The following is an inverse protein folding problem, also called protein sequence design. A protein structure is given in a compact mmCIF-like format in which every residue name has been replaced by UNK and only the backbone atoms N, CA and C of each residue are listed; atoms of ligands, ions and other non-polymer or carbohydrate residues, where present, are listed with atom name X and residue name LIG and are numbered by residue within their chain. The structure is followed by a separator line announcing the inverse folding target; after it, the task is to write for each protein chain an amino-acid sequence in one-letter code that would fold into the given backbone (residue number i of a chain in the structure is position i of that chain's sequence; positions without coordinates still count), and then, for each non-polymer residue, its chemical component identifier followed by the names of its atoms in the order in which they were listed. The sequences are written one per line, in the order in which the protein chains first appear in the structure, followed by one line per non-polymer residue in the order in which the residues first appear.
data_IF_170365759100
#
_entry.id   IF_170365759100
#
_cell.length_a   1.000
_cell.length_b   1.000
_cell.length_c   1.000
_cell.angle_alpha   90.00
_cell.angle_beta   90.00
_cell.angle_gamma   90.00
#
_symmetry.space_group_name_H-M   'P 1'
#
loop_
_entity.id
_entity.type
_entity.pdbx_description
1 polymer ?
#
# COMPACT_ATOMS: atom_id res chain seq x y z
N UNK A 1 4.50 -13.20 19.76
CA UNK A 1 5.19 -12.47 18.49
C UNK A 1 4.39 -13.01 17.39
N UNK A 2 3.60 -12.79 16.94
CA UNK A 2 2.84 -12.95 16.21
C UNK A 2 2.64 -13.16 14.46
N UNK A 3 2.98 -13.92 13.92
CA UNK A 3 2.83 -13.69 12.40
C UNK A 3 2.41 -13.12 11.40
N UNK A 4 3.73 -11.83 11.37
CA UNK A 4 3.93 -10.32 10.63
C UNK A 4 3.72 -10.58 9.59
N UNK A 5 4.31 -12.04 8.65
CA UNK A 5 5.28 -11.92 7.46
C UNK A 5 4.07 -13.15 6.99
N UNK A 6 3.37 -13.58 7.57
CA UNK A 6 2.32 -15.20 6.50
C UNK A 6 1.34 -14.10 5.94
N UNK A 7 0.57 -13.05 6.66
CA UNK A 7 -0.36 -12.76 6.18
C UNK A 7 -0.41 -11.92 5.01
N UNK A 8 0.69 -10.88 5.05
CA UNK A 8 1.36 -10.13 3.81
C UNK A 8 1.94 -11.18 2.92
N UNK A 9 2.40 -12.37 2.99
CA UNK A 9 2.74 -13.59 2.03
C UNK A 9 1.90 -13.88 1.54
N UNK A 10 0.12 -14.08 2.05
CA UNK A 10 -0.51 -14.51 1.74
C UNK A 10 -1.41 -13.37 0.47
N UNK A 11 -1.45 -12.20 1.28
CA UNK A 11 -1.98 -11.30 0.19
C UNK A 11 -1.37 -11.18 -1.18
N UNK A 12 -0.11 -11.82 -1.16
CA UNK A 12 1.05 -11.08 -2.42
C UNK A 12 0.69 -12.25 -3.89
N UNK A 13 0.69 -13.65 -2.37
CA UNK A 13 0.20 -14.63 -3.46
C UNK A 13 -1.20 -14.62 -4.33
N UNK A 14 -1.70 -13.74 -3.49
CA UNK A 14 -3.47 -13.72 -3.99
C UNK A 14 -3.57 -13.07 -5.33
N UNK A 15 -3.02 -11.74 -4.77
CA UNK A 15 -2.73 -10.58 -5.50
C UNK A 15 -1.89 -11.39 -7.11
N UNK A 16 -0.56 -11.62 -6.60
CA UNK A 16 -0.22 -12.31 -8.06
C UNK A 16 -0.76 -13.33 -8.68
N UNK A 17 -1.48 -14.32 -8.31
CA UNK A 17 -1.75 -15.47 -8.78
C UNK A 17 -3.73 -15.87 -8.84
N UNK A 18 -3.93 -15.81 -7.67
CA UNK A 18 -5.36 -15.74 -7.30
C UNK A 18 -6.10 -14.70 -7.90
N UNK A 19 -6.69 -14.04 -7.65
CA UNK A 19 -7.31 -13.11 -7.72
C UNK A 19 -6.65 -11.69 -8.90
N UNK A 20 -5.61 -11.83 -9.00
CA UNK A 20 -4.58 -11.56 -10.04
C UNK A 20 -4.61 -9.29 -9.97
N UNK A 21 -5.00 -9.09 -8.76
CA UNK A 21 -4.51 -7.64 -8.82
C UNK A 21 -4.14 -6.51 -9.75
N UNK A 22 -2.67 -7.29 -10.01
CA UNK A 22 -2.21 -6.20 -11.17
C UNK A 22 -2.36 -6.30 -12.27
N UNK A 23 -3.29 -7.46 -12.59
CA UNK A 23 -4.06 -7.62 -14.17
C UNK A 23 -4.55 -6.20 -14.53
N UNK A 24 -5.09 -5.40 -13.85
CA UNK A 24 -5.83 -4.28 -13.85
C UNK A 24 -5.35 -3.13 -12.76
N UNK A 25 -4.04 -2.93 -13.43
CA UNK A 25 -3.23 -1.73 -12.91
C UNK A 25 -3.75 -0.73 -12.15
N UNK A 26 -4.67 0.63 -13.51
CA UNK A 26 -5.27 1.32 -13.08
C UNK A 26 -5.88 1.41 -12.24
N UNK A 27 -7.30 0.52 -12.05
CA UNK A 27 -8.37 -0.08 -10.94
C UNK A 27 -7.48 0.12 -9.39
N UNK A 28 -6.07 -0.79 -9.74
CA UNK A 28 -5.54 -1.27 -7.85
C UNK A 28 -5.07 0.21 -7.96
N UNK A 29 -4.43 1.11 -8.53
CA UNK A 29 -3.52 2.14 -8.26
C UNK A 29 -4.92 3.07 -7.65
N UNK A 30 -5.97 3.38 -8.27
CA UNK A 30 -6.89 3.92 -8.24
C UNK A 30 -7.64 4.24 -6.45
N UNK A 31 -7.38 2.42 -6.60
CA UNK A 31 -8.01 2.14 -5.14
C UNK A 31 -7.10 2.11 -4.10
N UNK A 32 -5.82 1.95 -4.20
CA UNK A 32 -4.81 2.08 -3.13
C UNK A 32 -4.60 3.72 -2.92
N UNK A 33 -4.89 4.78 -3.59
CA UNK A 33 -4.74 6.40 -3.99
C UNK A 33 -5.83 6.71 -2.93
N UNK A 34 -7.22 6.22 -3.71
CA UNK A 34 -7.95 6.36 -2.43
C UNK A 34 -8.63 6.12 -1.10
N UNK A 35 -7.36 4.81 -1.08
CA UNK A 35 -7.58 4.20 0.40
C UNK A 35 -6.77 4.74 1.43
N UNK A 36 -5.62 5.45 0.69
CA UNK A 36 -4.27 6.37 1.13
C UNK A 36 -4.65 7.58 1.95
N UNK A 37 -5.44 7.89 0.95
CA UNK A 37 -5.94 10.11 1.16
C UNK A 37 -7.39 9.75 2.09
N UNK A 38 -8.40 8.48 2.14
CA UNK A 38 -8.88 8.56 3.43
C UNK A 38 -8.55 8.03 4.69
N UNK A 39 -7.77 7.61 4.42
CA UNK A 39 -6.72 7.48 5.84
C UNK A 39 -6.58 8.60 6.37
N UNK A 40 -5.27 9.27 5.62
CA UNK A 40 -4.87 10.43 5.85
C UNK A 40 -5.37 11.83 6.31
N UNK A 41 -6.59 11.72 5.46
CA UNK A 41 -7.99 12.51 5.95
C UNK A 41 -9.14 12.01 7.21
N UNK A 42 -8.54 10.88 7.49
CA UNK A 42 -9.18 10.41 8.58
C UNK A 42 -8.37 10.59 10.09
N UNK A 43 -7.34 10.18 9.68
CA UNK A 43 -6.53 10.58 11.12
C UNK A 43 -6.12 11.79 11.05
N UNK A 44 -5.60 12.61 10.15
CA UNK A 44 -5.42 14.23 10.79
C UNK A 44 -6.60 15.33 10.61
N UNK A 45 -7.67 14.90 10.52
CA UNK A 45 -9.05 15.17 10.74
C UNK A 45 -10.20 14.83 11.70
N UNK A 46 -10.01 13.83 11.86
CA UNK A 46 -10.58 12.99 12.65
C UNK A 46 -9.80 12.35 14.32
N UNK A 47 -9.52 11.25 13.71
CA UNK A 47 -8.59 10.93 14.97
C UNK A 47 -7.84 11.15 15.49
N UNK A 48 -7.00 12.25 14.88
CA UNK A 48 -5.70 12.91 15.72
C UNK A 48 -6.49 14.02 16.88
N UNK A 49 -7.52 14.87 16.47
CA UNK A 49 -8.15 15.66 16.77
C UNK A 49 -9.05 14.98 18.44
N UNK A 50 -9.51 14.17 18.04
CA UNK A 50 -10.67 14.17 18.75
C UNK A 50 -9.89 12.67 19.64
N UNK A 51 -8.72 12.63 19.85
CA UNK A 51 -7.92 11.65 21.18
C UNK A 51 -6.84 12.44 21.69
N UNK A 52 -6.81 12.10 23.00
CA UNK A 52 -5.63 12.41 23.62
C UNK A 52 -4.53 11.41 23.82
N UNK A 53 -4.32 10.16 23.45
CA UNK A 53 -3.60 9.12 23.62
C UNK A 53 -3.56 8.61 22.10
N UNK A 54 -2.36 7.69 22.04
CA UNK A 54 -0.94 7.89 22.45
C UNK A 54 -0.87 9.57 22.61
N UNK A 55 -0.08 9.76 23.69
CA UNK A 55 0.72 11.02 23.74
C UNK A 55 2.31 11.10 22.89
N UNK A 56 2.34 11.90 21.97
CA UNK A 56 3.95 12.38 21.66
C UNK A 56 4.37 13.56 21.42
N UNK A 57 5.66 13.87 21.20
CA UNK A 57 6.39 14.85 21.51
C UNK A 57 5.90 17.04 21.06
N UNK A 58 5.10 15.86 19.73
CA UNK A 58 4.66 17.57 19.01
C UNK A 58 2.97 17.44 19.10
N UNK A 59 2.27 16.43 18.58
CA UNK A 59 0.97 15.87 19.21
C UNK A 59 0.68 15.01 20.07
N UNK A 60 -0.78 14.52 19.97
CA UNK A 60 -1.87 13.22 20.31
C UNK A 60 -2.29 12.85 19.45
N UNK A 61 -3.02 11.70 19.55
CA UNK A 61 -4.08 11.01 19.34
C UNK A 61 -3.85 9.96 18.06
N UNK A 62 -2.69 10.11 17.26
CA UNK A 62 -2.30 9.34 16.16
C UNK A 62 -2.05 8.05 16.19
N UNK A 63 -2.99 7.10 15.04
CA UNK A 63 -2.68 5.34 15.58
C UNK A 63 -1.16 5.36 15.81
N UNK A 64 -0.44 5.96 14.97
CA UNK A 64 1.07 5.33 15.02
C UNK A 64 2.10 6.36 15.90
N UNK A 65 2.53 6.00 17.43
CA UNK A 65 3.43 6.75 18.49
C UNK A 65 4.02 7.67 17.44
N UNK A 66 4.99 7.10 16.58
CA UNK A 66 6.00 7.98 15.99
C UNK A 66 5.22 9.06 15.07
N UNK A 67 4.15 9.03 14.68
CA UNK A 67 3.80 9.91 14.22
C UNK A 67 3.38 11.21 15.12
N UNK A 68 2.86 10.95 16.30
CA UNK A 68 2.93 12.25 17.85
C UNK A 68 3.96 12.68 18.10
N UNK A 69 5.39 11.98 17.57
CA UNK A 69 6.60 13.01 16.87
C UNK A 69 6.87 13.92 16.21
N UNK A 70 5.84 13.76 15.46
CA UNK A 70 6.11 14.75 13.79
C UNK A 70 5.15 16.14 13.88
N UNK A 71 5.88 16.76 13.43
CA UNK A 71 5.29 18.19 13.01
C UNK A 71 4.51 18.22 11.42
N UNK A 72 3.30 18.37 11.07
CA UNK A 72 2.55 18.27 9.96
C UNK A 72 3.25 18.16 8.53
N UNK A 73 4.15 18.79 8.66
CA UNK A 73 5.08 18.80 7.18
C UNK A 73 5.91 17.45 7.70
N UNK A 74 6.28 17.30 8.72
CA UNK A 74 7.29 16.15 8.72
C UNK A 74 6.44 14.41 8.42
N UNK A 75 4.74 14.76 8.96
CA UNK A 75 3.80 13.82 8.45
C UNK A 75 3.59 13.64 7.18
N UNK A 76 3.45 15.00 6.52
CA UNK A 76 3.47 14.79 5.26
C UNK A 76 4.03 14.14 4.37
N UNK A 77 5.76 14.34 4.79
CA UNK A 77 6.64 13.87 4.34
C UNK A 77 6.86 12.32 4.26
N UNK A 78 6.23 11.65 5.37
CA UNK A 78 6.14 10.44 5.37
C UNK A 78 5.21 10.08 4.56
N UNK A 79 4.10 10.42 4.80
CA UNK A 79 2.65 10.18 3.91
C UNK A 79 2.98 10.00 2.46
N UNK A 80 3.63 10.86 2.21
CA UNK A 80 4.46 10.90 0.54
C UNK A 80 5.01 10.15 0.06
N UNK A 81 6.39 10.02 1.11
CA UNK A 81 7.38 8.56 0.68
C UNK A 81 6.49 7.24 0.65
N UNK A 82 6.07 6.79 1.84
CA UNK A 82 5.03 5.71 2.16
C UNK A 82 4.14 5.32 1.01
N UNK A 83 3.45 6.49 0.39
CA UNK A 83 2.60 6.68 -0.88
C UNK A 83 3.53 5.81 -2.03
N UNK A 84 4.98 6.99 -2.33
CA UNK A 84 5.73 6.53 -3.80
C UNK A 84 6.12 4.90 -3.60
N UNK A 85 6.30 4.66 -2.41
CA UNK A 85 7.30 3.41 -1.90
C UNK A 85 5.88 2.45 -2.36
N UNK A 86 4.59 2.02 -2.54
CA UNK A 86 3.38 1.66 -2.45
C UNK A 86 3.49 1.56 -4.20
N UNK A 87 3.25 2.93 -4.82
CA UNK A 87 3.45 2.51 -5.92
C UNK A 87 4.28 2.27 -6.99
N UNK A 88 5.66 2.02 -6.33
CA UNK A 88 6.67 1.63 -7.07
C UNK A 88 6.32 0.03 -7.05
N UNK A 89 5.20 -0.66 -5.79
CA UNK A 89 5.48 -2.05 -5.71
C UNK A 89 4.24 -2.37 -6.51
N UNK A 90 2.98 -1.07 -6.67
CA UNK A 90 1.95 -2.00 -7.72
C UNK A 90 2.76 -1.83 -8.85
N UNK A 91 3.68 -0.80 -9.32
CA UNK A 91 4.41 -0.61 -11.15
C UNK A 91 5.50 -2.32 -10.99
N UNK A 92 5.59 -3.00 -10.49
CA UNK A 92 6.45 -4.04 -9.99
C UNK A 92 5.70 -5.09 -9.89
N UNK A 93 5.06 -5.41 -9.28
CA UNK A 93 4.01 -6.45 -9.60
C UNK A 93 3.12 -6.82 -10.98
N UNK A 94 2.56 -4.72 -11.42
CA UNK A 94 2.16 -4.88 -13.16
C UNK A 94 3.52 -5.64 -13.67
N UNK A 95 4.48 -5.02 -13.85
CA UNK A 95 5.54 -5.67 -14.34
C UNK A 95 5.70 -6.87 -14.48
N UNK A 96 5.65 -8.04 -13.57
CA UNK A 96 5.77 -9.30 -13.54
C UNK A 96 4.86 -10.09 -13.98
N UNK A 97 3.65 -9.34 -14.11
CA UNK A 97 2.31 -10.13 -14.87
C UNK A 97 2.45 -9.57 -16.14
N UNK A 98 3.07 -8.49 -16.39
CA UNK A 98 3.47 -8.63 -18.00
C UNK A 98 3.98 -9.84 -18.45
N UNK A 99 5.36 -10.06 -18.21
CA UNK A 99 6.19 -11.11 -17.96
C UNK A 99 5.41 -12.31 -18.32
N UNK A 100 4.63 -12.95 -17.01
CA UNK A 100 3.96 -14.37 -17.35
C UNK A 100 3.09 -14.18 -18.60
N UNK A 101 2.32 -13.25 -18.99
CA UNK A 101 1.89 -13.28 -20.17
C UNK A 101 2.82 -12.99 -21.42
N UNK A 102 3.65 -13.21 -21.60
CA UNK A 102 4.45 -13.22 -22.45
C UNK A 102 5.01 -14.20 -22.72
N UNK A 103 5.57 -15.30 -21.43
CA UNK A 103 6.08 -16.58 -21.44
C UNK A 103 4.92 -17.53 -21.80
N UNK A 104 3.75 -17.18 -21.43
CA UNK A 104 2.23 -17.98 -21.78
C UNK A 104 1.78 -17.89 -23.49
N UNK A 105 2.06 -16.93 -23.74
CA UNK A 105 1.86 -16.65 -25.21
C UNK A 105 3.46 -17.05 -26.35
N UNK A 106 4.55 -17.42 -25.67
CA UNK A 106 5.41 -17.72 -26.38
C UNK A 106 5.38 -19.43 -26.70
N UNK A 107 4.29 -20.44 -25.65
CA UNK A 107 4.93 -22.01 -25.46
C UNK A 107 3.25 -22.22 -26.37
N UNK A 108 2.63 -21.29 -26.43
CA UNK A 108 1.16 -21.66 -27.67
C UNK A 108 2.06 -21.34 -29.14
N UNK A 109 2.64 -20.99 -29.10
CA UNK A 109 3.23 -20.80 -30.65
C UNK A 109 3.78 -21.75 -31.54
N UNK A 110 3.78 -23.36 -31.04
CA UNK A 110 4.27 -24.32 -32.09
C UNK A 110 3.47 -25.12 -33.03
N UNK A 111 3.11 -24.69 -34.27
CA UNK A 111 2.50 -25.77 -35.17
C UNK A 111 3.13 -26.93 -34.91
N UNK A 112 2.06 -28.27 -34.81
CA UNK A 112 2.91 -29.64 -35.31
C UNK A 112 2.39 -29.30 -36.41
#
# INVERSE_FOLDING_TARGET
YYLHGVGPVLQMVDALILFGAFRRPLATLGATLAGIIAYVIWIEGLVGPLNTAPAGLVTSGMPYPFLNDMGFADRAGFYLTTTVTGLVFIALGWAVTLLRGRMAGRRRGYPA
#
